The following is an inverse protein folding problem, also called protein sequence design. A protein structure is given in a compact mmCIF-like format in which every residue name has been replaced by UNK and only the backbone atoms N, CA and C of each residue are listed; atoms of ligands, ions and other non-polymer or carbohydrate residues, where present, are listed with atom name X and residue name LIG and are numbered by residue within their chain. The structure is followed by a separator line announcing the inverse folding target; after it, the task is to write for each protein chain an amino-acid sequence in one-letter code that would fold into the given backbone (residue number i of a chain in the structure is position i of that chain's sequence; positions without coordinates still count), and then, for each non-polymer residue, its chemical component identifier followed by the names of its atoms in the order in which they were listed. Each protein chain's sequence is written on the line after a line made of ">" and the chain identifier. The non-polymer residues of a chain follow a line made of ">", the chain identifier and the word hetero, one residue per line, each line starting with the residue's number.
data_IF_734472246293
#
_entry.id   IF_734472246293
#
_cell.length_a   1.000
_cell.length_b   1.000
_cell.length_c   1.000
_cell.angle_alpha   90.00
_cell.angle_beta   90.00
_cell.angle_gamma   90.00
#
_symmetry.space_group_name_H-M   'P 1'
#
loop_
_entity.id
_entity.type
_entity.pdbx_description
1 polymer ?
#
# COMPACT_ATOMS: atom_id res chain seq x y z
N UNK A 1 -14.78 11.70 -3.62
CA UNK A 1 -15.95 11.00 -4.44
C UNK A 1 -17.55 11.01 -3.76
N UNK A 2 -18.80 10.10 -4.62
CA UNK A 2 -19.36 9.79 -3.87
C UNK A 2 -19.85 8.13 -4.11
N UNK A 3 -19.89 7.45 -3.24
CA UNK A 3 -20.24 6.18 -4.36
C UNK A 3 -21.55 5.24 -3.27
N UNK A 4 -22.03 4.75 -4.27
CA UNK A 4 -23.49 3.64 -3.28
C UNK A 4 -23.23 2.56 -4.04
N UNK A 5 -23.53 1.45 -2.77
CA UNK A 5 -24.04 0.15 -3.77
C UNK A 5 -25.39 0.14 -4.35
N UNK A 6 -25.29 -0.49 -5.89
CA UNK A 6 -26.49 -0.36 -6.02
C UNK A 6 -27.10 -1.67 -6.64
N UNK A 7 -26.72 -2.60 -6.40
CA UNK A 7 -27.13 -4.09 -6.37
C UNK A 7 -26.14 -5.47 -6.07
N UNK A 8 -26.22 -6.52 -5.48
CA UNK A 8 -25.27 -7.45 -5.21
C UNK A 8 -26.06 -8.79 -6.06
N UNK A 9 -25.49 -9.71 -7.01
CA UNK A 9 -26.63 -10.18 -8.02
C UNK A 9 -25.23 -11.42 -8.32
N UNK A 10 -24.99 -12.58 -7.51
CA UNK A 10 -24.47 -13.92 -8.16
C UNK A 10 -22.55 -13.11 -7.87
N UNK A 11 -22.58 -12.78 -6.66
CA UNK A 11 -21.47 -12.40 -6.01
C UNK A 11 -20.50 -11.04 -7.42
N UNK A 12 -21.51 -10.72 -7.61
CA UNK A 12 -20.74 -9.54 -8.42
C UNK A 12 -21.40 -8.61 -7.36
N UNK A 13 -21.01 -7.33 -7.27
CA UNK A 13 -21.13 -6.13 -6.55
C UNK A 13 -21.14 -4.84 -7.42
N UNK A 14 -22.36 -4.71 -7.51
CA UNK A 14 -22.15 -2.99 -8.62
C UNK A 14 -22.19 -1.87 -7.81
N UNK A 15 -21.45 -0.87 -8.05
CA UNK A 15 -21.18 0.35 -7.14
C UNK A 15 -21.54 1.27 -8.34
N UNK A 16 -21.89 2.43 -8.16
CA UNK A 16 -22.39 3.51 -9.04
C UNK A 16 -21.28 4.53 -8.06
N UNK A 17 -20.11 4.99 -8.83
CA UNK A 17 -19.47 6.31 -8.33
C UNK A 17 -19.61 8.24 -9.09
N UNK A 18 -19.58 8.66 -8.45
CA UNK A 18 -19.89 9.96 -9.36
C UNK A 18 -18.59 10.56 -8.77
N UNK A 19 -17.66 10.99 -10.20
CA UNK A 19 -16.54 11.38 -9.80
C UNK A 19 -16.56 13.27 -9.92
N UNK A 20 -15.45 13.56 -9.50
CA UNK A 20 -15.39 15.51 -9.24
C UNK A 20 -15.65 15.77 -10.47
N UNK A 21 -15.89 15.35 -10.94
CA UNK A 21 -16.46 16.37 -12.09
C UNK A 21 -17.80 15.75 -12.47
N UNK A 22 -18.58 15.11 -11.89
CA UNK A 22 -20.23 14.66 -11.69
C UNK A 22 -20.73 13.87 -12.78
N UNK A 23 -19.55 13.05 -12.97
CA UNK A 23 -20.06 11.91 -14.28
C UNK A 23 -19.97 10.67 -13.34
N UNK A 24 -20.92 10.01 -14.22
CA UNK A 24 -21.56 8.72 -13.25
C UNK A 24 -20.85 7.52 -14.07
N UNK A 25 -20.55 6.56 -13.01
CA UNK A 25 -19.55 5.26 -13.11
C UNK A 25 -20.45 4.20 -12.75
N UNK A 26 -20.18 2.93 -13.64
CA UNK A 26 -20.79 1.53 -12.55
C UNK A 26 -19.32 1.17 -12.87
N UNK A 27 -19.08 0.49 -11.57
CA UNK A 27 -18.31 -0.50 -11.22
C UNK A 27 -18.78 -1.83 -10.94
N UNK A 28 -18.80 -2.57 -11.62
CA UNK A 28 -18.86 -4.24 -10.93
C UNK A 28 -17.43 -4.85 -10.29
N UNK A 29 -17.49 -5.43 -9.09
CA UNK A 29 -16.72 -5.90 -8.30
C UNK A 29 -16.95 -7.58 -8.47
N UNK A 30 -16.18 -8.21 -9.16
CA UNK A 30 -16.38 -10.02 -8.50
C UNK A 30 -15.82 -10.21 -7.69
N UNK A 31 -16.25 -10.59 -6.50
CA UNK A 31 -15.85 -11.09 -5.58
C UNK A 31 -15.58 -12.98 -5.21
N UNK A 32 -15.84 -13.54 -6.36
CA UNK A 32 -15.25 -15.09 -6.28
C UNK A 32 -14.35 -14.79 -6.86
N UNK A 33 -13.72 -14.58 -8.43
CA UNK A 33 -12.75 -14.84 -9.01
C UNK A 33 -11.73 -13.18 -9.15
N UNK A 34 -10.83 -13.26 -8.19
CA UNK A 34 -9.84 -11.92 -7.92
C UNK A 34 -9.17 -11.71 -9.20
N UNK A 35 -9.09 -12.53 -9.78
CA UNK A 35 -8.25 -12.35 -10.97
C UNK A 35 -8.46 -11.80 -12.50
N UNK A 36 -10.52 -11.17 -11.74
CA UNK A 36 -11.09 -11.01 -13.75
C UNK A 36 -10.81 -9.59 -13.01
N UNK A 37 -10.93 -9.06 -13.84
CA UNK A 37 -10.71 -7.17 -14.31
C UNK A 37 -11.90 -6.92 -13.47
N UNK A 38 -11.96 -6.04 -12.70
CA UNK A 38 -13.56 -5.15 -12.73
C UNK A 38 -14.43 -4.60 -14.12
N UNK A 39 -15.30 -4.56 -14.16
CA UNK A 39 -16.37 -4.33 -15.09
C UNK A 39 -16.49 -2.59 -14.66
N UNK A 40 -16.11 -1.82 -15.57
CA UNK A 40 -16.11 -0.47 -15.29
C UNK A 40 -16.80 0.22 -16.42
N UNK A 41 -17.99 0.43 -16.72
CA UNK A 41 -18.87 1.27 -17.28
C UNK A 41 -19.06 2.46 -17.42
N UNK A 42 -18.53 3.56 -18.46
CA UNK A 42 -19.03 4.70 -18.25
C UNK A 42 -19.07 5.65 -19.47
N UNK A 43 -19.30 6.95 -19.39
CA UNK A 43 -19.39 7.58 -21.20
C UNK A 43 -18.62 8.50 -21.43
N UNK A 44 -18.31 9.15 -20.28
CA UNK A 44 -17.61 10.80 -19.94
C UNK A 44 -16.25 10.72 -20.74
N UNK A 45 -15.38 9.72 -20.69
CA UNK A 45 -13.76 9.37 -20.91
C UNK A 45 -13.88 8.40 -21.84
N UNK A 46 -12.24 8.67 -22.85
CA UNK A 46 -12.04 7.79 -23.74
C UNK A 46 -12.40 5.66 -23.09
N UNK A 47 -12.71 5.22 -23.84
CA UNK A 47 -12.84 3.58 -23.45
C UNK A 47 -11.36 3.06 -23.54
N UNK A 48 -10.69 3.47 -24.54
CA UNK A 48 -9.15 3.30 -24.34
C UNK A 48 -8.19 3.97 -24.02
N UNK A 49 -7.57 3.56 -22.81
CA UNK A 49 -6.33 3.23 -21.70
C UNK A 49 -5.95 4.74 -22.68
N UNK A 50 -5.31 4.52 -23.71
CA UNK A 50 -4.34 4.87 -24.30
C UNK A 50 -4.57 6.35 -25.26
N UNK A 51 -5.85 6.68 -25.15
CA UNK A 51 -6.85 7.88 -25.55
C UNK A 51 -7.17 9.04 -24.68
N UNK A 52 -6.95 8.09 -23.11
CA UNK A 52 -6.98 9.01 -22.07
C UNK A 52 -5.49 10.39 -21.77
N UNK A 53 -5.88 11.06 -21.27
CA UNK A 53 -4.81 11.99 -20.80
C UNK A 53 -4.35 11.26 -19.14
N UNK A 54 -3.19 11.74 -18.80
CA UNK A 54 -3.05 11.16 -17.45
C UNK A 54 -3.86 11.63 -16.48
N UNK A 55 -4.62 12.67 -16.48
CA UNK A 55 -5.27 12.96 -15.44
C UNK A 55 -6.92 12.24 -15.45
N UNK A 56 -7.63 11.74 -16.60
CA UNK A 56 -8.62 11.18 -16.93
C UNK A 56 -8.41 9.78 -16.04
N UNK A 57 -7.28 9.22 -16.97
CA UNK A 57 -6.74 7.78 -16.26
C UNK A 57 -6.27 7.90 -14.73
N UNK A 58 -5.99 8.89 -14.23
CA UNK A 58 -5.84 9.21 -12.78
C UNK A 58 -6.90 9.40 -11.66
N UNK A 59 -8.53 9.73 -12.99
CA UNK A 59 -9.69 9.60 -12.29
C UNK A 59 -10.22 8.52 -12.04
N UNK A 60 -9.81 7.42 -13.20
CA UNK A 60 -10.25 6.39 -13.78
C UNK A 60 -10.18 5.42 -12.47
N UNK A 61 -8.60 5.40 -11.91
CA UNK A 61 -8.26 4.61 -11.28
C UNK A 61 -8.52 5.11 -10.04
N UNK A 62 -8.85 6.39 -9.65
CA UNK A 62 -9.53 6.65 -8.23
C UNK A 62 -10.99 6.03 -7.94
N UNK A 63 -11.78 6.19 -9.06
CA UNK A 63 -13.68 5.63 -9.39
C UNK A 63 -13.09 4.41 -8.89
N UNK A 64 -12.57 3.11 -9.79
CA UNK A 64 -12.01 1.72 -9.57
C UNK A 64 -11.86 1.43 -8.02
N UNK A 65 -10.62 2.75 -7.47
CA UNK A 65 -10.22 2.13 -5.91
C UNK A 65 -11.39 2.58 -4.77
N UNK A 66 -12.21 3.86 -5.47
CA UNK A 66 -13.56 4.40 -4.29
C UNK A 66 -14.70 2.82 -4.45
N UNK A 67 -14.73 2.58 -5.73
CA UNK A 67 -15.72 1.60 -5.47
C UNK A 67 -15.49 0.30 -4.81
N UNK A 68 -14.01 0.19 -5.21
CA UNK A 68 -13.67 -1.05 -4.24
C UNK A 68 -13.93 -1.17 -2.39
N UNK A 69 -13.57 0.27 -1.98
CA UNK A 69 -13.43 0.87 -0.69
C UNK A 69 -14.81 0.70 -0.12
N UNK A 70 -16.07 0.87 -0.70
CA UNK A 70 -16.81 0.72 -0.93
C UNK A 70 -17.82 -0.35 -0.58
N UNK A 71 -17.51 -1.11 -1.76
CA UNK A 71 -18.02 -2.57 -1.22
C UNK A 71 -17.39 -3.21 -0.13
N UNK A 72 -15.84 -3.13 -0.36
CA UNK A 72 -15.45 -3.18 0.97
C UNK A 72 -16.43 -3.10 2.34
N UNK A 73 -16.20 -2.17 2.36
CA UNK A 73 -17.21 -1.52 4.23
C UNK A 73 -18.53 -1.60 4.05
N UNK A 74 -19.15 -1.56 2.87
CA UNK A 74 -20.87 -1.85 3.20
C UNK A 74 -21.61 -2.98 3.19
N UNK A 75 -20.62 -4.26 2.66
CA UNK A 75 -20.74 -5.52 2.23
C UNK A 75 -20.03 -6.60 3.22
N UNK A 76 -19.98 -7.94 3.33
CA UNK A 76 -19.60 -8.78 3.94
C UNK A 76 -18.63 -9.34 3.24
N UNK A 77 -18.40 -9.31 2.00
CA UNK A 77 -16.54 -9.09 1.13
C UNK A 77 -15.76 -8.87 2.02
N UNK A 78 -14.66 -9.53 2.39
CA UNK A 78 -13.12 -8.98 2.07
C UNK A 78 -12.35 -8.50 0.79
N UNK A 79 -12.66 -7.63 0.21
CA UNK A 79 -12.65 -7.15 -1.04
C UNK A 79 -11.23 -6.30 -0.78
N UNK A 80 -10.69 -5.67 0.36
CA UNK A 80 -9.32 -5.05 0.60
C UNK A 80 -8.45 -5.63 1.44
N UNK A 81 -6.99 -5.33 0.72
CA UNK A 81 -6.09 -5.90 1.82
C UNK A 81 -5.93 -5.05 3.06
N UNK A 82 -5.68 -5.52 4.44
CA UNK A 82 -5.53 -4.59 5.45
C UNK A 82 -5.20 -3.29 4.98
N UNK A 83 -3.75 -3.52 5.11
CA UNK A 83 -3.12 -1.92 3.97
C UNK A 83 -3.50 -1.02 3.43
N UNK A 84 -5.11 -1.57 2.37
CA UNK A 84 -5.72 -0.19 1.93
C UNK A 84 -6.89 0.04 2.73
N UNK A 85 -7.02 -0.65 3.79
CA UNK A 85 -8.17 -0.14 5.11
C UNK A 85 -7.52 1.30 6.39
N UNK A 86 -7.88 1.70 5.73
CA UNK A 86 -7.47 3.11 7.24
C UNK A 86 -7.68 2.52 8.70
N UNK A 87 -8.92 2.40 8.97
CA UNK A 87 -9.42 1.70 10.09
C UNK A 87 -7.80 0.15 10.58
N UNK A 88 -7.30 -0.47 9.93
CA UNK A 88 -6.49 -1.46 9.94
C UNK A 88 -5.36 -0.99 10.31
N UNK A 89 -5.03 0.06 9.04
CA UNK A 89 -3.51 1.03 9.30
C UNK A 89 -3.91 1.79 10.94
N UNK A 90 -5.08 2.42 11.10
CA UNK A 90 -4.73 2.53 12.59
C UNK A 90 -4.42 1.60 13.52
N UNK A 91 -5.21 0.39 13.38
CA UNK A 91 -4.62 -0.35 14.91
C UNK A 91 -3.09 -0.99 14.46
N UNK A 92 -2.58 -0.52 13.61
CA UNK A 92 -1.08 -0.63 13.49
C UNK A 92 -0.54 0.23 13.75
N UNK A 93 -0.69 1.84 13.71
CA UNK A 93 -0.52 2.72 14.80
C UNK A 93 -0.63 2.46 16.43
N UNK A 94 -1.72 1.69 16.76
CA UNK A 94 -2.11 1.56 18.20
C UNK A 94 -0.91 0.50 18.48
N UNK A 95 -0.68 -0.60 18.14
CA UNK A 95 0.22 -1.78 17.93
C UNK A 95 1.73 -1.00 18.10
N UNK A 96 2.54 -0.36 17.34
CA UNK A 96 3.36 0.48 17.73
C UNK A 96 3.78 1.16 18.72
N UNK A 97 2.26 1.85 19.26
CA UNK A 97 2.27 2.80 20.62
C UNK A 97 2.61 1.86 21.59
N UNK A 98 1.72 0.98 21.60
CA UNK A 98 1.55 0.16 23.18
C UNK A 98 2.74 -1.18 23.31
N UNK A 99 3.51 -0.86 21.72
CA UNK A 99 4.73 -1.91 21.74
C UNK A 99 5.26 -1.49 23.09
N UNK A 100 5.97 -2.56 23.70
CA UNK A 100 7.42 -2.19 24.75
C UNK A 100 8.31 -1.79 23.76
N UNK A 101 9.65 -0.55 24.25
CA UNK A 101 10.14 -0.30 23.46
C UNK A 101 11.21 -1.24 23.69
N UNK A 102 11.68 -2.27 24.38
CA UNK A 102 12.65 -3.48 24.49
C UNK A 102 11.93 -4.25 23.18
N UNK A 103 10.91 -4.64 23.41
CA UNK A 103 10.53 -5.79 22.35
C UNK A 103 10.48 -5.41 20.88
N UNK A 104 10.15 -3.60 20.62
CA UNK A 104 10.30 -3.33 19.08
C UNK A 104 11.66 -3.40 18.88
N UNK A 105 12.83 -2.87 19.94
CA UNK A 105 14.24 -2.77 19.39
C UNK A 105 14.54 -4.30 19.14
N UNK A 106 14.12 -5.16 19.62
CA UNK A 106 14.60 -6.60 18.99
C UNK A 106 13.60 -7.00 17.87
N UNK A 107 12.70 -7.05 17.75
CA UNK A 107 11.61 -7.14 16.45
C UNK A 107 11.87 -6.39 15.32
N UNK A 108 12.26 -4.85 15.57
CA UNK A 108 12.53 -4.02 14.34
C UNK A 108 13.81 -3.63 13.71
N UNK A 109 14.76 -4.03 15.09
CA UNK A 109 16.09 -3.73 14.60
C UNK A 109 17.08 -4.37 13.26
N UNK A 110 16.84 -5.48 12.68
CA UNK A 110 16.68 -5.75 10.97
C UNK A 110 16.37 -4.75 10.15
N UNK A 111 15.54 -4.23 10.17
CA UNK A 111 14.23 -3.40 9.09
C UNK A 111 15.24 -1.90 9.47
N UNK A 112 15.67 -1.44 10.54
CA UNK A 112 16.40 -0.21 10.74
C UNK A 112 17.63 -0.15 9.68
N UNK A 113 18.51 -1.68 10.47
CA UNK A 113 19.83 -1.64 9.43
C UNK A 113 19.57 -1.67 8.11
N UNK A 114 18.67 -2.64 8.11
CA UNK A 114 18.06 -2.64 6.02
C UNK A 114 18.11 -0.89 5.81
N UNK A 115 17.36 -0.17 6.27
CA UNK A 115 17.07 1.44 5.91
C UNK A 115 18.73 1.93 5.84
N UNK A 116 19.29 1.55 6.76
CA UNK A 116 20.76 2.69 6.97
C UNK A 116 21.67 1.87 6.19
N UNK A 117 21.57 0.74 5.80
CA UNK A 117 22.86 0.47 5.16
C UNK A 117 22.24 -0.54 3.79
N UNK A 118 21.25 0.07 2.68
CA UNK A 118 20.68 -0.47 1.58
C UNK A 118 21.84 -1.33 0.80
N UNK A 119 23.07 -1.45 0.82
CA UNK A 119 24.17 -1.97 -0.11
C UNK A 119 23.55 -3.52 0.56
N UNK A 120 23.96 -3.88 1.60
CA UNK A 120 23.56 -5.04 2.93
C UNK A 120 22.17 -5.71 2.82
N UNK A 121 21.37 -4.88 2.45
CA UNK A 121 19.95 -5.45 1.85
C UNK A 121 19.82 -5.65 0.53
N UNK A 122 20.88 -5.18 -0.17
CA UNK A 122 20.81 -6.05 -1.44
C UNK A 122 21.41 -6.93 -2.17
N UNK A 123 22.42 -7.34 -0.31
CA UNK A 123 23.19 -7.98 -0.89
C UNK A 123 22.45 -9.95 -0.65
N UNK A 124 21.87 -9.16 1.16
CA UNK A 124 21.02 -10.51 1.15
C UNK A 124 19.73 -10.55 0.35
N UNK A 125 18.75 -10.17 0.17
CA UNK A 125 17.61 -9.70 -0.40
C UNK A 125 17.54 -9.77 -1.51
N UNK A 126 18.49 -8.18 -2.27
CA UNK A 126 17.94 -8.34 -3.50
C UNK A 126 18.31 -8.90 -4.81
N UNK A 127 18.29 -8.86 -6.20
CA UNK A 127 18.14 -9.29 -7.15
C UNK A 127 20.06 -9.96 -7.28
N UNK A 128 20.53 -10.76 -7.59
CA UNK A 128 21.53 -11.21 -8.19
C UNK A 128 22.27 -10.89 -9.57
N UNK A 129 23.21 -10.19 -9.83
CA UNK A 129 23.58 -10.31 -10.82
C UNK A 129 23.58 -11.42 -11.97
N UNK A 130 22.47 -11.88 -12.97
CA UNK A 130 21.87 -12.29 -14.10
C UNK A 130 20.70 -13.01 -13.99
N UNK A 131 19.88 -12.00 -12.90
CA UNK A 131 18.37 -13.02 -12.50
C UNK A 131 17.26 -11.73 -13.93
N UNK A 132 17.65 -10.63 -13.79
CA UNK A 132 16.80 -9.70 -14.53
C UNK A 132 17.63 -9.01 -15.05
N UNK A 133 17.66 -8.86 -16.57
CA UNK A 133 17.71 -7.87 -17.64
C UNK A 133 17.54 -6.14 -17.13
N UNK A 134 18.18 -5.69 -16.12
CA UNK A 134 18.44 -4.33 -16.08
C UNK A 134 19.01 -3.65 -16.65
N UNK A 135 18.12 -2.47 -17.35
CA UNK A 135 18.70 -1.15 -18.14
C UNK A 135 19.65 -0.44 -16.67
N UNK A 136 20.45 0.18 -17.04
CA UNK A 136 20.95 0.65 -15.80
C UNK A 136 21.53 0.44 -14.52
N UNK A 137 22.05 0.73 -13.58
CA UNK A 137 22.09 0.54 -12.19
C UNK A 137 20.66 0.52 -11.43
N UNK A 138 20.60 -0.70 -10.97
CA UNK A 138 19.56 -0.18 -10.08
C UNK A 138 19.28 0.25 -8.58
N UNK A 139 18.62 1.13 -8.07
CA UNK A 139 18.38 1.80 -7.05
C UNK A 139 17.57 1.45 -6.02
N UNK A 140 17.42 0.80 -4.91
CA UNK A 140 16.55 0.65 -4.13
C UNK A 140 16.04 1.93 -3.62
N UNK A 141 14.78 1.67 -3.54
CA UNK A 141 14.05 3.30 -3.98
C UNK A 141 12.62 2.88 -2.31
N UNK A 142 12.50 1.46 -2.36
CA UNK A 142 11.72 1.06 -1.02
C UNK A 142 12.24 -0.16 0.00
N UNK A 143 11.90 -0.23 0.95
CA UNK A 143 12.23 -1.41 1.86
C UNK A 143 11.10 -1.26 2.74
N UNK A 144 10.74 -2.79 2.51
CA UNK A 144 10.02 -3.42 2.95
C UNK A 144 9.52 -4.23 4.31
N UNK A 145 9.04 -3.72 5.47
CA UNK A 145 9.02 -5.43 6.40
C UNK A 145 7.11 -5.22 6.53
N UNK A 146 6.99 -6.32 6.65
CA UNK A 146 5.47 -6.64 7.19
C UNK A 146 5.49 -7.00 8.50
N UNK A 147 3.94 -6.36 9.34
CA UNK A 147 4.18 -7.03 10.87
C UNK A 147 2.64 -7.59 11.06
N UNK A 148 2.22 -8.59 11.66
CA UNK A 148 0.76 -9.30 12.20
C UNK A 148 0.49 -8.40 13.32
N UNK A 149 -0.65 -7.88 13.37
CA UNK A 149 -1.70 -7.37 14.66
C UNK A 149 -2.33 -8.65 14.92
N UNK A 150 -2.79 -8.57 16.30
CA UNK A 150 -3.90 -9.69 16.51
C UNK A 150 -5.05 -8.67 16.85
N UNK A 151 -6.38 -9.17 17.23
CA UNK A 151 -7.60 -8.53 17.12
C UNK A 151 -7.31 -7.45 18.34
N UNK A 152 -6.75 -7.52 19.36
CA UNK A 152 -6.04 -6.57 20.60
C UNK A 152 -5.12 -5.74 20.28
N UNK A 153 -4.55 -5.60 18.61
CA UNK A 153 -3.93 -4.50 18.50
C UNK A 153 -2.40 -4.93 18.87
N UNK A 154 -2.23 -6.10 19.28
CA UNK A 154 -0.59 -6.39 19.82
C UNK A 154 -0.09 -6.89 18.62
N UNK A 155 1.32 -6.57 18.47
CA UNK A 155 2.61 -6.80 17.58
C UNK A 155 2.27 -8.52 17.83
N UNK A 156 2.59 -9.69 16.82
CA UNK A 156 2.45 -11.25 17.59
C UNK A 156 3.45 -11.38 16.53
N UNK A 157 3.85 -10.96 15.62
CA UNK A 157 4.53 -11.31 15.29
C UNK A 157 5.37 -10.17 13.53
N UNK A 158 6.66 -10.31 13.41
CA UNK A 158 7.53 -9.25 12.31
C UNK A 158 7.77 -10.10 11.03
N UNK A 159 7.37 -9.72 10.24
CA UNK A 159 7.96 -10.76 9.15
C UNK A 159 9.14 -10.82 8.82
N UNK A 160 10.23 -12.29 8.66
CA UNK A 160 11.19 -12.57 8.76
C UNK A 160 12.02 -11.65 7.76
N UNK A 161 11.07 -11.69 6.05
CA UNK A 161 11.78 -10.94 4.62
C UNK A 161 11.53 -10.11 4.71
N UNK A 162 12.55 -9.26 4.09
CA UNK A 162 12.26 -8.20 3.56
C UNK A 162 11.85 -8.02 2.09
N UNK A 163 10.59 -6.75 1.35
CA UNK A 163 10.68 -7.13 0.09
C UNK A 163 11.47 -5.14 -0.37
N UNK A 164 12.22 -5.73 -1.47
CA UNK A 164 13.02 -4.38 -1.57
C UNK A 164 11.89 -4.03 -3.28
N UNK A 165 11.92 -2.78 -3.46
CA UNK A 165 11.66 -2.07 -4.46
C UNK A 165 12.74 -1.34 -4.97
N UNK A 166 12.98 -1.34 -6.25
CA UNK A 166 13.83 -0.83 -7.30
C UNK A 166 12.97 0.14 -8.49
N UNK A 167 13.93 1.54 -8.47
CA UNK A 167 13.68 2.08 -10.10
C UNK A 167 15.09 2.25 -10.50
N UNK A 168 14.83 2.74 -11.72
CA UNK A 168 15.53 3.05 -12.36
C UNK A 168 15.29 4.51 -13.27
N UNK A 169 16.18 5.74 -13.37
CA UNK A 169 15.97 7.30 -13.88
C UNK A 169 15.61 6.65 -15.56
N UNK A 170 15.58 5.43 -16.05
CA UNK A 170 15.62 5.07 -17.77
C UNK A 170 14.43 4.19 -17.34
N UNK A 171 13.78 3.43 -17.05
CA UNK A 171 12.57 2.60 -17.01
C UNK A 171 11.90 2.70 -16.01
N UNK A 172 10.34 3.32 -16.60
CA UNK A 172 9.10 3.43 -16.20
C UNK A 172 8.78 1.80 -15.05
N UNK A 173 9.86 1.01 -14.84
CA UNK A 173 9.77 -0.57 -14.58
C UNK A 173 9.93 -0.36 -13.07
N UNK A 174 9.03 -0.96 -12.02
CA UNK A 174 9.37 -1.48 -10.56
C UNK A 174 9.74 -2.67 -10.61
N UNK A 175 10.91 -3.18 -9.82
CA UNK A 175 11.08 -4.30 -9.29
C UNK A 175 11.22 -4.90 -8.41
N UNK A 176 10.10 -6.17 -7.71
CA UNK A 176 10.30 -6.64 -6.32
C UNK A 176 11.06 -7.63 -5.98
N UNK A 177 11.48 -8.19 -5.29
CA UNK A 177 12.44 -9.01 -4.77
C UNK A 177 12.38 -8.84 -3.22
N UNK A 178 12.60 -10.02 -3.02
CA UNK A 178 12.21 -11.06 -1.44
C UNK A 178 10.97 -12.19 -1.59
N UNK A 179 11.11 -12.58 -0.61
CA UNK A 179 9.83 -13.83 -0.34
C UNK A 179 8.39 -13.62 0.21
N UNK A 180 7.65 -14.14 -0.12
CA UNK A 180 6.01 -13.02 0.16
C UNK A 180 5.80 -13.86 1.14
N UNK A 181 6.52 -13.53 2.77
CA UNK A 181 5.57 -13.60 3.73
C UNK A 181 4.30 -12.81 4.09
N UNK A 182 3.19 -13.64 4.37
CA UNK A 182 2.47 -12.86 4.62
C UNK A 182 1.98 -13.49 6.23
N UNK A 183 0.65 -12.58 6.54
CA UNK A 183 0.21 -12.80 8.13
C UNK A 183 -0.57 -13.88 8.02
N UNK A 184 -1.15 -14.95 8.89
CA UNK A 184 -2.05 -15.83 8.97
C UNK A 184 -3.46 -14.89 8.71
N UNK A 185 -4.12 -15.53 8.63
CA UNK A 185 -5.74 -15.40 8.56
C UNK A 185 -6.71 -14.54 9.35
N UNK A 186 -5.83 -14.89 10.54
CA UNK A 186 -6.51 -14.62 11.99
C UNK A 186 -5.83 -12.73 12.60
N UNK A 187 -4.81 -12.54 11.69
CA UNK A 187 -4.12 -11.32 11.81
C UNK A 187 -4.24 -10.30 11.05
N UNK A 188 -4.32 -9.80 11.66
CA UNK A 188 -3.92 -8.04 10.48
C UNK A 188 -2.79 -7.75 9.77
N UNK A 189 -2.25 -8.19 8.52
CA UNK A 189 -1.01 -7.42 8.25
C UNK A 189 -0.95 -5.91 7.80
N UNK A 190 0.28 -5.48 8.46
CA UNK A 190 0.65 -3.77 8.09
C UNK A 190 2.25 -3.88 7.51
N UNK A 191 2.19 -3.07 6.61
CA UNK A 191 3.86 -3.14 5.71
C UNK A 191 4.04 -2.00 5.32
N UNK A 192 4.89 -1.14 6.88
CA UNK A 192 5.78 0.09 6.37
C UNK A 192 6.52 0.12 5.42
N UNK A 193 6.34 1.05 4.12
CA UNK A 193 7.40 1.56 3.22
C UNK A 193 7.46 2.47 2.93
N UNK A 194 8.90 2.51 3.43
CA UNK A 194 10.54 3.17 3.55
C UNK A 194 11.42 3.49 2.57
N UNK A 195 11.43 4.53 2.24
CA UNK A 195 13.06 4.56 1.39
C UNK A 195 13.91 4.53 2.18
N UNK A 196 15.44 3.83 1.75
CA UNK A 196 16.67 4.35 2.70
C UNK A 196 16.43 5.42 3.15
N UNK A 197 17.41 5.22 4.07
CA UNK A 197 17.92 6.83 4.86
C UNK A 197 19.37 7.08 4.17
N UNK A 198 19.28 8.23 3.53
CA UNK A 198 20.14 9.21 2.74
C UNK A 198 21.07 9.13 4.06
N UNK A 199 20.69 10.04 5.28
CA UNK A 199 21.52 10.32 6.31
C UNK A 199 20.41 10.41 7.40
N UNK A 200 20.48 9.77 8.54
CA UNK A 200 19.93 9.98 9.62
C UNK A 200 20.48 11.19 10.50
N UNK A 201 19.12 11.84 11.16
CA UNK A 201 19.56 13.10 12.03
C UNK A 201 20.74 13.15 13.14
N UNK A 202 21.29 13.90 13.01
CA UNK A 202 22.55 13.65 14.43
C UNK A 202 22.03 12.97 15.61
N UNK A 203 21.29 13.94 15.91
CA UNK A 203 20.04 13.55 16.89
C UNK A 203 18.78 12.30 16.86
N UNK A 204 19.16 11.73 16.12
CA UNK A 204 17.91 10.27 16.00
C UNK A 204 18.58 9.69 17.16
N UNK A 205 17.53 9.07 17.85
CA UNK A 205 17.56 7.90 19.37
C UNK A 205 17.00 6.71 18.85
N UNK A 206 17.16 5.75 18.87
CA UNK A 206 17.19 4.76 18.72
C UNK A 206 16.70 3.97 19.48
N UNK A 207 15.98 3.07 20.23
CA UNK A 207 14.83 2.70 18.69
C UNK A 207 13.63 3.85 18.81
N UNK A 208 13.39 4.53 19.54
CA UNK A 208 12.70 5.44 19.98
C UNK A 208 12.16 6.19 18.46
N UNK A 209 13.07 7.13 17.87
CA UNK A 209 12.62 7.53 16.83
C UNK A 209 12.36 6.74 15.81
N UNK A 210 12.87 5.71 15.75
CA UNK A 210 12.77 4.65 14.68
C UNK A 210 11.14 4.28 14.88
N UNK A 211 11.17 3.56 15.66
CA UNK A 211 9.23 3.28 15.95
C UNK A 211 8.46 4.82 15.84
N UNK A 212 9.03 6.11 16.16
CA UNK A 212 8.26 7.40 15.64
C UNK A 212 8.24 7.84 13.95
N UNK A 213 9.31 7.15 13.05
CA UNK A 213 9.44 7.25 11.60
C UNK A 213 8.42 6.05 11.32
N UNK A 214 8.44 4.75 11.84
CA UNK A 214 7.43 3.43 11.42
C UNK A 214 5.96 4.17 11.47
N UNK A 215 5.48 4.91 12.64
CA UNK A 215 4.11 5.36 12.82
C UNK A 215 4.02 6.33 11.91
N UNK A 216 4.94 7.41 11.73
CA UNK A 216 4.50 8.54 10.85
C UNK A 216 4.32 7.86 9.27
N UNK A 217 5.03 6.64 8.94
CA UNK A 217 4.72 6.50 7.56
C UNK A 217 3.41 5.86 7.38
N UNK A 218 2.82 4.98 8.40
CA UNK A 218 1.58 4.31 8.07
C UNK A 218 0.45 5.57 8.72
N UNK A 219 0.99 6.59 9.22
CA UNK A 219 -0.30 7.66 8.95
C UNK A 219 -0.39 8.22 7.69
N UNK A 220 1.07 8.48 6.99
CA UNK A 220 1.02 8.66 5.58
C UNK A 220 0.25 7.97 4.65
N UNK A 221 0.34 6.94 4.97
CA UNK A 221 -0.04 5.45 4.11
C UNK A 221 -1.99 5.21 4.30
N UNK A 222 -2.21 5.71 5.44
CA UNK A 222 -3.68 6.23 5.51
C UNK A 222 -4.05 7.49 4.36
N UNK A 223 -3.44 8.70 5.09
CA UNK A 223 -3.76 9.40 3.59
C UNK A 223 -3.44 9.27 2.38
N UNK A 224 -2.38 9.00 2.29
CA UNK A 224 -2.49 8.18 0.55
C UNK A 224 -3.40 7.26 0.21
N UNK A 225 -4.52 6.24 0.79
CA UNK A 225 -5.49 5.05 0.94
C UNK A 225 -6.86 6.80 0.33
N UNK A 226 -6.90 7.68 1.22
CA UNK A 226 -7.87 8.79 0.71
C UNK A 226 -7.84 9.56 -0.87
N UNK A 227 -6.20 10.06 -1.05
CA UNK A 227 -5.95 10.60 -1.94
C UNK A 227 -5.80 9.12 -3.30
N UNK A 228 -5.73 7.93 -3.18
CA UNK A 228 -5.92 7.22 -4.48
C UNK A 228 -7.46 6.88 -4.55
N UNK A 229 -8.54 7.31 -2.91
CA UNK A 229 -9.53 7.07 -4.01
C UNK A 229 -10.32 8.75 -4.61
N UNK A 230 -9.59 9.80 -4.65
CA UNK A 230 -9.67 10.68 -4.91
C UNK A 230 -10.31 11.57 -4.10
N UNK A 231 -10.23 11.43 -2.83
CA UNK A 231 -10.20 12.19 -1.77
C UNK A 231 -9.80 12.77 -0.60
N UNK A 232 -10.19 13.97 -0.13
CA UNK A 232 -9.04 14.77 1.04
C UNK A 232 -9.28 14.13 2.12
N UNK A 233 -7.87 13.61 2.65
CA UNK A 233 -7.92 12.75 4.44
C UNK A 233 -8.38 13.32 4.86
N UNK A 234 -8.11 13.13 6.45
CA UNK A 234 -9.06 13.77 7.44
C UNK A 234 -7.31 14.69 7.87
N UNK A 235 -7.80 15.74 8.58
CA UNK A 235 -6.43 16.71 9.03
C UNK A 235 -5.46 16.10 9.60
N UNK A 236 -5.80 15.15 10.80
CA UNK A 236 -4.87 14.96 11.51
C UNK A 236 -4.09 13.00 10.93
N UNK A 237 -4.39 13.27 9.47
CA UNK A 237 -3.49 12.22 8.66
C UNK A 237 -2.92 13.19 7.27
N UNK A 238 -3.30 14.24 7.11
CA UNK A 238 -2.94 15.16 6.08
C UNK A 238 -1.54 15.75 6.55
N UNK A 239 -0.59 15.04 6.81
CA UNK A 239 0.89 15.44 6.92
C UNK A 239 2.01 15.17 6.34
N UNK A 240 2.62 15.77 5.62
CA UNK A 240 3.92 15.64 5.32
C UNK A 240 5.09 14.06 4.98
N UNK A 241 5.37 13.42 4.11
CA UNK A 241 5.86 12.22 4.24
C UNK A 241 5.48 11.32 3.40
N UNK A 242 6.14 10.52 3.23
CA UNK A 242 5.97 8.96 2.07
C UNK A 242 5.22 8.04 3.10
N UNK A 243 4.23 7.82 2.15
CA UNK A 243 3.31 6.74 2.32
C UNK A 243 2.80 5.68 1.32
N UNK A 244 1.94 5.61 0.16
CA UNK A 244 1.73 4.89 -0.15
C UNK A 244 1.96 5.25 -2.06
N UNK A 245 2.03 4.14 -2.97
CA UNK A 245 2.78 5.01 -3.88
C UNK A 245 0.98 5.07 -4.83
N UNK A 246 0.95 5.86 -6.00
CA UNK A 246 -0.24 6.19 -6.60
C UNK A 246 -0.61 5.19 -7.24
N UNK A 247 -2.14 4.27 -7.64
CA UNK A 247 -2.09 3.10 -8.06
C UNK A 247 -3.28 2.47 -7.88
N UNK A 248 -3.42 1.26 -7.91
CA UNK A 248 -4.75 0.41 -8.37
C UNK A 248 -4.20 -0.37 -6.45
N UNK A 249 -5.14 -0.58 -6.13
CA UNK A 249 -5.23 -1.29 -4.63
C UNK A 249 -4.46 -2.90 -4.89
N UNK A 250 -4.02 -3.35 -6.39
CA UNK A 250 -4.07 -5.01 -6.14
C UNK A 250 -2.16 -5.11 -6.31
N UNK A 251 -2.54 -6.21 -6.12
CA UNK A 251 -0.93 -7.33 -5.39
C UNK A 251 0.16 -6.71 -6.97
N UNK A 252 -0.60 -7.61 -7.92
CA UNK A 252 0.23 -7.89 -9.17
C UNK A 252 0.78 -6.44 -10.01
N UNK A 253 -0.07 -4.96 -9.51
CA UNK A 253 0.69 -3.73 -9.84
C UNK A 253 2.31 -4.02 -9.31
N UNK A 254 2.40 -4.52 -7.71
CA UNK A 254 3.49 -4.00 -6.80
C UNK A 254 4.44 -5.70 -7.06
N UNK A 255 3.92 -6.68 -7.83
CA UNK A 255 4.76 -7.61 -7.71
C UNK A 255 5.52 -7.74 -9.80
N UNK A 256 6.47 -8.41 -9.56
CA UNK A 256 6.91 -8.70 -11.07
C UNK A 256 6.03 -9.95 -11.91
#
# INVERSE_FOLDING_TARGET
>A
MKAKIIGTEDDIIGVQVIDPRGNVHLVEIDVENEDTEDLHAQESYPLDSSERTDEQERIMNQVAARARFEAHTQTEYEILRDGWVPRQLRRGIDALENMPVKEFDEAFREYYHALINPAKAKEEYGITEGEVEFSGEPQIVLIMKGFCINEQNEVVNVLPDLYLYYSNEHVNETYTTGHAASCSTDTTQITPMIPPFKEPPADFVYPEDFRGFLIHNIICQIRDVYRNMGEKAPEQYDIDGYGKPKGNFDRDEYLP
#
